data_IF_296617394336
#
_entry.id   IF_296617394336
#
_cell.length_a   1.000
_cell.length_b   1.000
_cell.length_c   1.000
_cell.angle_alpha   90.00
_cell.angle_beta   90.00
_cell.angle_gamma   90.00
#
_symmetry.space_group_name_H-M   'P 1'
#
loop_
_entity.id
_entity.type
_entity.pdbx_description
1 polymer ?
#
# COMPACT_ATOMS: atom_id res chain seq x y z
N UNK A 1 -0.20 11.85 -34.39
CA UNK A 1 1.03 11.84 -35.19
C UNK A 1 1.97 10.70 -34.21
N UNK A 2 2.10 9.93 -34.45
CA UNK A 2 3.25 9.19 -34.21
C UNK A 2 4.85 9.60 -33.67
N UNK A 3 5.19 10.13 -32.29
CA UNK A 3 6.44 11.08 -32.29
C UNK A 3 6.99 9.59 -31.88
N UNK A 4 8.18 9.77 -32.95
CA UNK A 4 9.51 8.70 -32.50
C UNK A 4 10.36 9.51 -31.77
N UNK A 5 10.72 9.33 -30.45
CA UNK A 5 11.66 9.70 -29.46
C UNK A 5 12.86 9.62 -29.94
N UNK A 6 14.01 9.94 -30.25
CA UNK A 6 15.28 9.92 -30.75
C UNK A 6 16.38 10.24 -29.59
N UNK A 7 15.59 11.12 -28.67
CA UNK A 7 16.68 11.16 -27.40
C UNK A 7 15.96 10.77 -26.18
N UNK A 8 16.64 10.10 -25.20
CA UNK A 8 16.25 9.79 -23.49
C UNK A 8 15.61 11.04 -23.20
N UNK A 9 16.20 12.14 -22.94
CA UNK A 9 15.54 13.44 -22.34
C UNK A 9 14.09 13.96 -22.45
N UNK A 10 14.32 13.90 -24.02
CA UNK A 10 12.80 14.18 -24.92
C UNK A 10 11.89 13.25 -24.19
N UNK A 11 11.86 11.83 -24.12
CA UNK A 11 11.20 11.04 -23.95
C UNK A 11 10.67 11.20 -22.57
N UNK A 12 11.50 11.28 -21.50
CA UNK A 12 11.68 11.72 -20.21
C UNK A 12 10.61 12.57 -19.87
N UNK A 13 11.04 14.04 -20.58
CA UNK A 13 10.59 14.91 -20.73
C UNK A 13 8.74 14.81 -20.91
N UNK A 14 8.44 14.72 -22.05
CA UNK A 14 7.36 13.92 -22.46
C UNK A 14 6.45 13.31 -21.31
N UNK A 15 7.11 12.52 -20.60
CA UNK A 15 6.44 11.19 -19.91
C UNK A 15 5.97 12.16 -18.53
N UNK A 16 6.71 12.87 -18.01
CA UNK A 16 6.61 13.84 -17.49
C UNK A 16 5.71 14.99 -17.35
N UNK A 17 5.86 15.55 -18.40
CA UNK A 17 4.54 16.95 -18.91
C UNK A 17 2.98 15.79 -18.72
N UNK A 18 2.75 15.00 -19.45
CA UNK A 18 1.29 13.89 -19.70
C UNK A 18 1.29 13.42 -18.28
N UNK A 19 1.81 13.07 -17.06
CA UNK A 19 1.25 12.53 -16.30
C UNK A 19 0.94 13.68 -15.01
N UNK A 20 1.65 14.89 -15.33
CA UNK A 20 0.83 16.23 -14.55
C UNK A 20 -0.61 16.56 -14.98
N UNK A 21 -0.64 16.03 -16.41
CA UNK A 21 -2.01 16.59 -16.70
C UNK A 21 -3.12 15.68 -16.60
N UNK A 22 -2.57 14.36 -16.07
CA UNK A 22 -3.60 13.84 -15.78
C UNK A 22 -3.93 13.37 -13.54
N UNK A 23 -2.97 14.38 -13.33
CA UNK A 23 -2.88 13.92 -11.84
C UNK A 23 -4.24 15.86 -11.71
N UNK A 24 -4.17 16.60 -12.62
CA UNK A 24 -5.29 17.89 -12.90
C UNK A 24 -6.11 17.74 -13.32
N UNK A 25 -6.58 16.14 -13.44
CA UNK A 25 -7.73 16.41 -14.28
C UNK A 25 -9.23 15.29 -13.74
N UNK A 26 -8.45 14.21 -12.70
CA UNK A 26 -8.81 13.14 -11.55
C UNK A 26 -8.95 13.32 -10.50
N UNK A 27 -9.68 14.31 -9.34
CA UNK A 27 -9.53 13.66 -8.00
C UNK A 27 -10.02 12.64 -7.71
N UNK A 28 -10.03 12.02 -6.53
CA UNK A 28 -10.24 10.75 -5.73
C UNK A 28 -10.28 9.29 -5.68
N UNK A 29 -10.55 9.15 -7.21
CA UNK A 29 -10.21 7.32 -7.82
C UNK A 29 -9.00 6.71 -7.69
N UNK A 30 -7.46 6.82 -8.42
CA UNK A 30 -6.47 6.46 -8.17
C UNK A 30 -5.93 5.84 -7.64
N UNK A 31 -5.18 5.12 -7.76
CA UNK A 31 -3.92 4.68 -6.92
C UNK A 31 -3.27 5.31 -7.75
N UNK A 32 -2.07 6.62 -7.25
CA UNK A 32 -1.62 7.53 -8.40
C UNK A 32 -0.28 6.38 -7.75
N UNK A 33 0.01 5.44 -8.88
CA UNK A 33 1.58 5.03 -8.51
C UNK A 33 2.74 5.57 -8.64
N UNK A 34 2.17 7.23 -8.99
CA UNK A 34 3.20 8.52 -9.46
C UNK A 34 2.92 9.93 -9.03
N UNK A 35 3.31 9.84 -7.53
CA UNK A 35 2.89 11.04 -6.82
C UNK A 35 4.09 12.33 -7.93
N UNK A 36 4.12 13.23 -8.03
CA UNK A 36 4.46 14.24 -8.85
C UNK A 36 5.00 14.87 -8.03
N UNK A 37 6.11 14.29 -7.78
CA UNK A 37 7.45 15.52 -6.63
C UNK A 37 8.54 15.41 -7.50
N UNK A 38 9.17 16.61 -7.25
CA UNK A 38 10.59 17.40 -8.06
C UNK A 38 11.68 16.20 -8.20
N UNK A 39 11.54 14.47 -7.47
CA UNK A 39 12.26 13.82 -7.62
C UNK A 39 12.43 13.05 -9.64
N UNK A 40 13.75 12.96 -9.50
CA UNK A 40 14.45 12.04 -10.94
C UNK A 40 13.34 11.07 -11.34
N UNK A 41 12.87 10.98 -12.27
CA UNK A 41 12.25 9.59 -12.67
C UNK A 41 13.52 8.44 -12.32
N UNK A 42 14.58 8.49 -12.30
CA UNK A 42 15.68 7.29 -11.93
C UNK A 42 15.71 7.06 -9.96
N UNK A 43 15.52 8.35 -9.55
CA UNK A 43 15.31 8.28 -8.00
C UNK A 43 13.81 7.53 -7.64
N UNK A 44 13.24 7.98 -8.40
CA UNK A 44 11.74 7.08 -8.58
C UNK A 44 11.76 5.75 -9.15
N UNK A 45 12.17 5.02 -9.73
CA UNK A 45 12.38 3.75 -10.23
C UNK A 45 13.48 2.99 -9.46
N UNK A 46 14.21 3.86 -8.39
CA UNK A 46 14.91 3.35 -7.74
C UNK A 46 14.11 2.86 -6.74
N UNK A 47 13.33 3.76 -5.80
CA UNK A 47 12.28 4.00 -4.85
C UNK A 47 11.22 2.68 -5.31
N UNK A 48 10.67 2.66 -6.33
CA UNK A 48 9.67 1.42 -6.74
C UNK A 48 10.65 0.33 -6.79
N UNK A 49 11.90 -0.03 -7.33
CA UNK A 49 12.61 -1.43 -6.87
C UNK A 49 12.88 -1.66 -5.32
N UNK A 50 13.12 -0.42 -4.83
CA UNK A 50 13.45 -0.71 -3.45
C UNK A 50 12.07 -1.46 -2.87
N UNK A 51 11.35 -0.68 -2.75
CA UNK A 51 9.64 -1.10 -2.52
C UNK A 51 9.20 -2.44 -2.85
N UNK A 52 9.47 -3.23 -4.22
CA UNK A 52 9.43 -4.37 -4.85
C UNK A 52 9.93 -5.00 -3.62
N UNK A 53 11.18 -5.13 -3.89
CA UNK A 53 12.33 -5.71 -2.89
C UNK A 53 12.01 -5.94 -1.12
N UNK A 54 11.11 -4.90 -0.83
CA UNK A 54 11.05 -4.74 1.00
C UNK A 54 9.60 -5.93 0.86
N UNK A 55 8.52 -5.94 -0.42
CA UNK A 55 7.56 -6.88 -0.57
C UNK A 55 7.99 -7.80 -0.50
N UNK A 56 8.99 -8.11 -1.64
CA UNK A 56 9.44 -9.75 -1.58
C UNK A 56 10.16 -10.36 -0.65
N UNK A 57 10.78 -9.03 0.49
CA UNK A 57 10.97 -10.04 1.74
C UNK A 57 10.15 -9.93 2.60
N UNK A 58 9.08 -9.34 2.62
CA UNK A 58 8.01 -9.19 3.70
C UNK A 58 7.41 -11.03 3.13
N UNK A 59 6.94 -11.35 2.14
CA UNK A 59 6.35 -12.33 1.65
C UNK A 59 7.50 -13.51 2.45
N UNK A 60 8.84 -13.27 2.43
CA UNK A 60 9.57 -14.39 2.49
C UNK A 60 9.97 -14.59 3.71
N UNK A 61 9.63 -13.42 4.69
CA UNK A 61 10.00 -13.72 6.36
C UNK A 61 8.66 -14.91 6.61
N UNK A 62 9.74 -15.10 7.68
CA UNK A 62 8.96 -16.32 8.23
C UNK A 62 8.00 -15.55 9.76
N UNK A 63 6.92 -15.28 9.44
CA UNK A 63 6.14 -14.88 10.98
C UNK A 63 6.18 -15.48 12.19
N UNK A 64 6.13 -14.51 13.33
CA UNK A 64 6.26 -15.32 14.50
C UNK A 64 5.09 -14.55 14.89
N UNK A 65 4.69 -15.62 15.55
CA UNK A 65 3.21 -15.80 16.54
C UNK A 65 2.77 -14.38 17.20
N UNK A 66 3.80 -13.67 17.16
CA UNK A 66 3.32 -11.99 18.07
C UNK A 66 2.82 -11.22 17.18
N UNK A 67 3.06 -11.35 15.67
CA UNK A 67 2.96 -10.39 14.51
C UNK A 67 1.19 -10.49 14.25
N UNK A 68 0.37 -10.92 14.38
CA UNK A 68 -0.94 -10.70 14.98
C UNK A 68 -1.15 -9.88 15.92
N UNK A 69 -0.65 -9.79 17.03
CA UNK A 69 -1.02 -8.91 17.95
C UNK A 69 -0.55 -7.36 17.76
N UNK A 70 0.38 -7.45 16.65
CA UNK A 70 1.21 -6.26 16.49
C UNK A 70 -0.03 -5.30 15.59
N UNK A 71 -0.01 -5.77 14.66
CA UNK A 71 -1.40 -5.43 13.75
C UNK A 71 -2.55 -5.19 14.84
N UNK A 72 -3.35 -6.14 15.81
CA UNK A 72 -4.18 -5.79 16.08
C UNK A 72 -4.28 -3.89 17.50
N UNK A 73 -3.05 -4.34 18.06
CA UNK A 73 -2.76 -3.08 19.12
C UNK A 73 -2.90 -2.14 17.70
N UNK A 74 -1.97 -1.74 16.54
CA UNK A 74 -1.93 -0.85 15.69
C UNK A 74 -3.21 -0.16 14.94
N UNK A 75 -4.09 -1.63 14.87
CA UNK A 75 -5.73 -1.07 15.06
C UNK A 75 -6.42 -0.40 15.27
N UNK A 76 -6.37 -1.27 17.01
CA UNK A 76 -7.05 -0.50 18.34
C UNK A 76 -6.37 0.97 18.57
N UNK A 77 -5.30 1.39 18.80
CA UNK A 77 -4.65 2.89 18.76
C UNK A 77 -5.12 3.64 17.59
N UNK A 78 -5.17 3.12 16.08
CA UNK A 78 -5.92 3.79 15.45
C UNK A 78 -7.48 4.24 15.10
N UNK A 79 -8.26 3.47 15.59
CA UNK A 79 -9.67 3.40 15.62
C UNK A 79 -10.05 3.20 16.95
N UNK A 80 -9.54 3.84 18.15
CA UNK A 80 -10.00 3.71 20.07
C UNK A 80 -11.28 4.44 19.66
N UNK A 81 -11.59 5.74 19.10
CA UNK A 81 -12.61 6.44 18.68
C UNK A 81 -13.31 6.03 18.60
N UNK A 82 -13.85 5.16 17.56
CA UNK A 82 -14.90 4.04 16.72
C UNK A 82 -15.20 2.64 17.26
N UNK A 83 -16.24 2.72 17.47
CA UNK A 83 -16.61 1.82 18.74
C UNK A 83 -16.72 0.81 17.80
N UNK A 84 -17.30 0.82 16.54
CA UNK A 84 -17.77 0.23 15.57
C UNK A 84 -16.58 -0.67 15.27
N UNK A 85 -15.81 -0.25 14.50
CA UNK A 85 -14.40 -0.55 14.07
C UNK A 85 -13.43 -1.99 15.29
N UNK A 86 -13.94 -1.18 16.32
CA UNK A 86 -13.05 -2.16 17.82
C UNK A 86 -13.78 -3.36 17.75
N UNK A 87 -15.46 -3.02 17.25
CA UNK A 87 -16.13 -4.54 17.76
C UNK A 87 -15.71 -5.73 16.80
N UNK A 88 -15.24 -4.79 15.10
CA UNK A 88 -14.77 -5.61 14.17
C UNK A 88 -13.43 -6.00 14.48
N UNK A 89 -12.48 -5.57 14.78
CA UNK A 89 -11.34 -6.07 15.18
C UNK A 89 -11.35 -6.92 16.42
N UNK A 90 -11.74 -6.85 17.58
CA UNK A 90 -12.28 -7.74 18.25
C UNK A 90 -12.82 -9.35 17.96
N UNK A 91 -13.58 -9.41 16.52
CA UNK A 91 -14.05 -10.04 15.87
C UNK A 91 -12.80 -10.97 15.18
N UNK A 92 -12.07 -10.09 14.17
CA UNK A 92 -10.61 -10.26 13.74
C UNK A 92 -9.95 -11.45 14.58
N UNK A 93 -9.66 -10.75 15.70
CA UNK A 93 -8.97 -10.79 16.52
C UNK A 93 -9.28 -12.28 17.35
N UNK A 94 -10.42 -13.01 16.99
CA UNK A 94 -11.14 -14.00 18.15
C UNK A 94 -11.12 -15.13 16.82
N UNK A 95 -11.84 -14.64 15.67
CA UNK A 95 -12.08 -15.47 14.20
C UNK A 95 -11.19 -15.74 12.88
N UNK A 96 -10.25 -14.67 12.52
CA UNK A 96 -8.88 -14.73 12.05
C UNK A 96 -8.86 -16.54 11.52
N UNK A 97 -8.70 -16.94 10.39
CA UNK A 97 -7.84 -17.96 9.89
C UNK A 97 -7.67 -17.05 8.55
N UNK A 98 -5.82 -17.77 7.97
CA UNK A 98 -5.19 -17.52 6.42
C UNK A 98 -6.23 -18.13 5.46
N UNK A 99 -7.21 -19.14 5.60
CA UNK A 99 -8.12 -19.32 4.43
C UNK A 99 -9.37 -18.30 4.41
N UNK A 100 -9.43 -17.09 5.16
CA UNK A 100 -10.57 -15.83 5.21
C UNK A 100 -9.74 -14.73 4.82
N UNK A 101 -8.80 -14.74 4.67
CA UNK A 101 -7.82 -13.23 4.62
C UNK A 101 -8.26 -12.94 3.47
N UNK A 102 -9.05 -13.10 2.20
CA UNK A 102 -9.93 -12.50 1.41
C UNK A 102 -10.40 -11.49 1.73
N UNK A 103 -11.60 -12.68 2.31
CA UNK A 103 -13.21 -11.88 2.89
C UNK A 103 -12.80 -10.90 3.49
N UNK A 104 -11.57 -10.84 4.80
CA UNK A 104 -11.25 -9.80 5.80
C UNK A 104 -10.79 -8.65 4.74
N UNK A 105 -10.18 -8.61 3.75
CA UNK A 105 -9.32 -7.34 3.03
C UNK A 105 -10.44 -7.19 1.87
N UNK A 106 -11.50 -8.03 1.53
CA UNK A 106 -12.52 -7.07 1.08
C UNK A 106 -14.22 -6.88 1.84
N UNK A 107 -14.48 -7.23 2.98
CA UNK A 107 -15.10 -6.58 4.11
C UNK A 107 -14.90 -5.00 4.27
N UNK A 108 -15.95 -4.51 4.31
CA UNK A 108 -15.55 -2.74 4.29
C UNK A 108 -15.31 -2.95 5.85
N UNK A 109 -13.92 -2.42 6.12
CA UNK A 109 -13.51 -3.03 7.46
C UNK A 109 -12.07 -1.89 7.76
N UNK A 110 -11.63 -1.53 8.74
CA UNK A 110 -10.28 -0.86 8.85
C UNK A 110 -8.99 -1.82 8.50
N UNK A 111 -8.98 -3.04 8.40
CA UNK A 111 -8.23 -3.58 7.60
C UNK A 111 -7.92 -3.22 5.92
N UNK A 112 -8.94 -3.08 5.19
CA UNK A 112 -8.75 -2.86 3.76
C UNK A 112 -8.39 -1.58 3.83
N UNK A 113 -8.97 -0.20 4.79
CA UNK A 113 -8.21 0.72 4.23
C UNK A 113 -7.11 1.28 5.74
N UNK A 114 -6.68 0.38 6.01
CA UNK A 114 -5.12 0.66 6.94
C UNK A 114 -4.11 -0.25 5.43
N UNK A 115 -4.48 -1.09 5.03
CA UNK A 115 -3.74 -2.12 4.07
C UNK A 115 -3.61 -1.06 2.95
N UNK A 116 -4.51 -0.75 2.28
CA UNK A 116 -4.52 0.18 0.75
C UNK A 116 -3.55 2.12 1.22
N UNK A 117 -4.30 2.17 2.75
CA UNK A 117 -3.51 3.56 2.89
C UNK A 117 -2.20 3.30 3.17
N UNK A 118 -1.59 2.22 3.47
CA UNK A 118 0.39 1.86 3.85
C UNK A 118 0.65 1.63 2.50
N UNK A 119 0.26 0.34 1.68
CA UNK A 119 0.77 0.70 0.20
C UNK A 119 1.01 2.11 -0.78
N UNK A 120 -0.40 2.87 -0.19
CA UNK A 120 -0.14 3.95 -0.94
C UNK A 120 0.95 4.80 -0.75
N UNK A 121 1.33 4.87 0.22
CA UNK A 121 1.61 6.04 0.94
C UNK A 121 3.47 5.01 1.44
N UNK A 122 3.58 4.15 0.69
CA UNK A 122 4.87 3.05 1.10
C UNK A 122 5.65 3.56 2.61
N UNK A 123 4.25 3.06 3.73
CA UNK A 123 4.71 2.68 5.16
C UNK A 123 5.15 1.81 5.71
N UNK A 124 6.57 1.50 5.42
CA UNK A 124 7.12 0.54 6.02
C UNK A 124 6.50 -0.06 7.45
N UNK A 125 6.61 0.89 8.33
CA UNK A 125 6.02 0.34 9.62
C UNK A 125 4.93 -0.60 9.74
N UNK A 126 3.86 0.05 8.76
CA UNK A 126 1.86 -0.28 8.82
C UNK A 126 2.55 -1.49 7.97
N UNK A 127 3.33 -1.42 6.92
CA UNK A 127 3.37 -2.61 6.31
C UNK A 127 3.65 -4.06 6.88
N UNK A 128 5.40 -3.60 7.72
CA UNK A 128 5.62 -4.49 9.19
C UNK A 128 4.84 -5.03 9.61
N UNK A 129 3.44 -4.02 10.25
CA UNK A 129 2.51 -4.87 11.36
C UNK A 129 1.35 -5.75 10.63
N UNK A 130 1.07 -5.53 9.04
CA UNK A 130 0.55 -6.34 8.66
C UNK A 130 0.95 -7.54 7.44
N UNK A 131 2.04 -8.01 7.94
CA UNK A 131 3.36 -8.60 7.03
C UNK A 131 2.43 -9.97 7.43
N UNK A 132 1.59 -10.30 8.33
CA UNK A 132 0.99 -12.19 8.56
C UNK A 132 -0.11 -12.06 7.38
N UNK A 133 -0.94 -10.57 7.73
CA UNK A 133 -2.31 -10.19 6.81
C UNK A 133 -1.86 -10.42 4.97
N UNK A 134 -0.58 -9.81 4.79
CA UNK A 134 -0.62 -9.93 3.35
C UNK A 134 -0.03 -10.98 2.77
N UNK A 135 0.70 -11.64 3.84
CA UNK A 135 1.18 -12.98 3.27
C UNK A 135 0.59 -14.29 3.26
N UNK A 136 -0.81 -14.11 3.88
CA UNK A 136 -2.36 -14.81 3.88
C UNK A 136 -2.97 -14.53 2.82
N UNK A 137 -2.85 -13.40 2.27
CA UNK A 137 -3.58 -12.54 0.69
C UNK A 137 -2.72 -13.34 -0.35
#
# INVERSE_FOLDING_TARGET
VKDIFTQRSELLARITQDQIVRVLIEDSGMISIVSCNTESLESRNAMFMWFQLFIEVLFRMHHKSNARQELIDVCKEQYQNNSEELSIINEFEKTYKTKNAIWWYTRECCLYRILNKALRNQNFDLLFALRFFITDL
#
